data_IF_035935614994
#
_entry.id   IF_035935614994
#
_cell.length_a   1.000
_cell.length_b   1.000
_cell.length_c   1.000
_cell.angle_alpha   90.00
_cell.angle_beta   90.00
_cell.angle_gamma   90.00
#
_symmetry.space_group_name_H-M   'P 1'
#
loop_
_entity.id
_entity.type
_entity.pdbx_description
1 polymer ?
#
# COMPACT_ATOMS: atom_id res chain seq x y z
N UNK A 1 -19.05 18.18 10.97
CA UNK A 1 -17.52 18.05 11.37
C UNK A 1 -16.99 16.97 10.53
N UNK A 2 -17.56 15.33 10.46
CA UNK A 2 -17.35 14.49 10.08
C UNK A 2 -17.45 14.75 8.85
N UNK A 3 -18.18 15.07 7.98
CA UNK A 3 -18.17 15.68 6.54
C UNK A 3 -16.53 16.47 6.36
N UNK A 4 -16.87 17.23 6.82
CA UNK A 4 -15.24 18.24 6.61
C UNK A 4 -14.32 17.24 6.82
N UNK A 5 -14.24 16.28 7.45
CA UNK A 5 -12.74 14.91 6.94
C UNK A 5 -13.26 14.33 6.02
N UNK A 6 -14.23 14.07 5.14
CA UNK A 6 -14.39 13.47 4.12
C UNK A 6 -13.99 14.39 3.10
N UNK A 7 -13.89 15.14 3.26
CA UNK A 7 -13.49 16.56 1.99
C UNK A 7 -12.33 16.71 1.82
N UNK A 8 -11.81 16.64 3.40
CA UNK A 8 -10.19 16.59 3.35
C UNK A 8 -9.24 14.93 2.65
N UNK A 9 -9.98 14.49 3.78
CA UNK A 9 -9.50 12.53 2.73
C UNK A 9 -9.47 12.88 0.99
N UNK A 10 -10.55 13.50 0.50
CA UNK A 10 -10.93 13.39 -0.85
C UNK A 10 -9.89 14.35 -1.68
N UNK A 11 -9.44 15.74 -1.11
CA UNK A 11 -8.95 16.26 -1.57
C UNK A 11 -7.31 15.94 -1.30
N UNK A 12 -7.12 14.86 -0.08
CA UNK A 12 -5.73 14.83 0.09
C UNK A 12 -5.34 13.97 -1.19
N UNK A 13 -6.11 12.73 -1.19
CA UNK A 13 -6.12 11.69 -2.23
C UNK A 13 -5.84 12.35 -3.94
N UNK A 14 -6.81 13.26 -4.05
CA UNK A 14 -6.63 13.95 -5.51
C UNK A 14 -5.66 14.47 -5.68
N UNK A 15 -4.78 15.33 -4.89
CA UNK A 15 -3.93 15.65 -4.93
C UNK A 15 -2.54 14.79 -4.48
N UNK A 16 -2.64 13.77 -3.95
CA UNK A 16 -1.48 12.40 -4.04
C UNK A 16 -1.64 12.38 -5.33
N UNK A 17 -2.67 11.62 -5.89
CA UNK A 17 -2.74 11.44 -7.36
C UNK A 17 -1.93 12.38 -8.63
N UNK A 18 -2.26 13.09 -8.21
CA UNK A 18 -1.65 14.26 -9.96
C UNK A 18 -0.45 14.48 -8.95
N UNK A 19 -0.15 14.49 -7.69
CA UNK A 19 1.47 14.38 -7.28
C UNK A 19 2.52 13.28 -7.91
N UNK A 20 1.85 12.56 -7.78
CA UNK A 20 2.23 10.99 -7.96
C UNK A 20 2.91 10.63 -9.90
N UNK A 21 1.80 11.26 -10.27
CA UNK A 21 1.66 11.30 -11.57
C UNK A 21 2.67 12.43 -12.31
N UNK A 22 2.49 13.76 -11.18
CA UNK A 22 3.67 14.51 -11.87
C UNK A 22 5.16 13.99 -11.26
N UNK A 23 5.17 13.27 -10.28
CA UNK A 23 6.56 12.90 -9.71
C UNK A 23 7.20 11.95 -10.95
N UNK A 24 6.37 10.52 -11.24
CA UNK A 24 6.58 9.76 -12.17
C UNK A 24 7.22 10.19 -13.88
N UNK A 25 6.55 11.22 -13.78
CA UNK A 25 6.48 11.95 -15.41
C UNK A 25 7.39 13.35 -15.66
N UNK A 26 7.92 14.21 -14.48
CA UNK A 26 8.51 15.10 -14.46
C UNK A 26 9.75 14.86 -13.52
N UNK A 27 9.61 14.15 -12.88
CA UNK A 27 10.69 14.00 -11.65
C UNK A 27 10.47 15.04 -10.15
N UNK A 28 11.83 15.56 -9.98
CA UNK A 28 11.37 16.55 -8.94
C UNK A 28 12.76 17.36 -9.24
N UNK A 29 13.67 17.63 -10.23
CA UNK A 29 14.46 18.48 -10.38
C UNK A 29 14.46 19.40 -11.40
N UNK A 30 13.39 19.30 -12.27
CA UNK A 30 12.70 20.03 -13.08
C UNK A 30 14.27 20.23 -14.42
N UNK A 31 14.91 18.90 -14.43
CA UNK A 31 15.28 18.93 -15.57
C UNK A 31 15.04 18.50 -17.11
N UNK A 32 15.51 19.00 -18.35
CA UNK A 32 14.86 18.72 -19.58
C UNK A 32 14.09 17.27 -19.95
N UNK A 33 13.34 16.95 -20.38
CA UNK A 33 12.80 15.63 -20.93
C UNK A 33 12.92 15.00 -21.78
N UNK A 34 13.19 13.54 -22.14
CA UNK A 34 13.55 13.05 -23.83
C UNK A 34 12.12 11.96 -24.01
N UNK A 35 12.13 11.74 -25.26
CA UNK A 35 11.17 10.97 -25.44
C UNK A 35 11.70 9.59 -25.35
N UNK A 36 10.68 8.38 -24.68
CA UNK A 36 11.35 6.93 -24.89
C UNK A 36 10.04 6.44 -25.18
N UNK A 37 9.76 5.18 -24.99
CA UNK A 37 8.81 4.40 -25.66
C UNK A 37 7.34 3.88 -24.44
N UNK A 38 7.43 4.99 -23.11
CA UNK A 38 6.60 4.97 -22.43
C UNK A 38 6.18 6.80 -22.78
N UNK A 39 6.73 7.65 -23.21
CA UNK A 39 6.48 8.91 -23.47
C UNK A 39 7.27 9.61 -22.98
N UNK A 40 7.47 10.91 -22.61
CA UNK A 40 8.27 11.74 -22.43
C UNK A 40 8.87 12.06 -20.80
N UNK A 41 9.88 11.63 -20.45
CA UNK A 41 10.59 11.21 -18.98
C UNK A 41 11.66 12.58 -18.67
N UNK A 42 12.07 12.82 -17.40
CA UNK A 42 13.39 13.44 -17.06
C UNK A 42 14.75 12.54 -17.97
N UNK A 43 15.44 13.59 -18.35
CA UNK A 43 16.67 13.14 -18.94
C UNK A 43 17.90 12.13 -18.32
N UNK A 44 17.72 12.23 -17.31
CA UNK A 44 18.46 11.60 -16.43
C UNK A 44 17.58 9.88 -16.28
N UNK A 45 16.59 10.07 -16.12
CA UNK A 45 15.49 8.63 -16.08
C UNK A 45 15.83 7.82 -17.24
N UNK A 46 15.56 6.33 -16.48
CA UNK A 46 16.11 4.94 -17.39
C UNK A 46 14.56 3.90 -17.53
N UNK A 47 14.49 3.69 -18.89
CA UNK A 47 13.58 2.55 -18.79
C UNK A 47 14.36 1.37 -18.95
N UNK A 48 14.10 0.46 -17.71
CA UNK A 48 14.80 -0.46 -17.62
C UNK A 48 12.79 -1.36 -16.79
N UNK A 49 13.55 -2.77 -17.22
CA UNK A 49 12.90 -3.97 -16.82
C UNK A 49 12.29 -4.44 -15.64
N UNK A 50 11.80 -4.74 -14.94
CA UNK A 50 10.87 -4.81 -13.81
C UNK A 50 12.25 -5.98 -12.85
N UNK A 51 12.30 -6.84 -13.63
CA UNK A 51 13.51 -7.71 -13.09
C UNK A 51 15.05 -7.31 -12.74
N UNK A 52 15.20 -5.77 -13.55
CA UNK A 52 16.91 -5.09 -13.24
C UNK A 52 16.48 -4.73 -11.97
N UNK A 53 15.23 -4.42 -11.20
CA UNK A 53 15.11 -3.67 -9.88
C UNK A 53 15.30 -4.72 -9.19
N UNK A 54 15.28 -6.26 -9.18
CA UNK A 54 15.65 -7.09 -8.27
C UNK A 54 15.28 -8.45 -8.44
N UNK A 55 15.08 -9.06 -7.63
CA UNK A 55 14.63 -10.58 -7.72
C UNK A 55 13.38 -10.52 -7.56
N UNK A 56 12.43 -11.17 -8.94
CA UNK A 56 11.64 -11.51 -9.00
C UNK A 56 10.65 -12.68 -8.39
N UNK A 57 9.79 -12.81 -7.31
CA UNK A 57 9.50 -14.04 -6.86
C UNK A 57 7.81 -13.98 -6.72
N UNK A 58 7.54 -14.99 -7.54
CA UNK A 58 5.83 -15.44 -7.58
C UNK A 58 5.53 -16.37 -6.56
N UNK A 59 4.05 -16.26 -5.64
CA UNK A 59 4.04 -16.82 -4.26
C UNK A 59 3.66 -18.69 -4.69
N UNK A 60 3.58 -19.36 -3.43
CA UNK A 60 3.56 -20.55 -3.77
C UNK A 60 2.56 -21.24 -2.54
N UNK A 61 1.47 -21.78 -2.82
CA UNK A 61 0.27 -22.41 -2.15
C UNK A 61 0.70 -23.76 -1.59
N UNK A 62 1.35 -24.38 -0.51
CA UNK A 62 1.81 -25.35 0.08
C UNK A 62 0.62 -26.11 0.17
N UNK A 63 0.40 -27.50 -0.01
CA UNK A 63 -1.04 -28.43 -0.40
C UNK A 63 -1.18 -28.02 1.67
N UNK A 64 -2.60 -27.74 1.14
CA UNK A 64 -3.85 -27.46 1.42
C UNK A 64 -4.05 -28.49 2.72
N UNK A 65 -3.89 -29.73 2.21
CA UNK A 65 -4.43 -30.76 2.63
C UNK A 65 -2.92 -31.63 3.76
N UNK A 66 -2.12 -30.97 4.02
CA UNK A 66 -1.22 -31.14 4.90
C UNK A 66 -0.77 -29.90 5.77
N UNK A 67 -1.81 -30.87 7.04
CA UNK A 67 -2.03 -30.16 8.25
C UNK A 67 -0.94 -29.36 8.90
N UNK A 68 0.37 -29.94 9.08
CA UNK A 68 1.61 -29.42 9.40
C UNK A 68 1.98 -28.18 8.89
N UNK A 69 1.54 -27.71 7.58
CA UNK A 69 1.83 -26.53 6.82
C UNK A 69 1.26 -25.61 7.52
N UNK A 70 0.06 -25.68 8.16
CA UNK A 70 -0.98 -24.76 8.52
C UNK A 70 -1.37 -24.91 10.29
N UNK A 71 -0.92 -25.79 11.29
CA UNK A 71 -1.07 -26.05 12.34
C UNK A 71 0.27 -25.19 13.03
N UNK A 72 -0.39 -24.86 14.14
CA UNK A 72 0.68 -23.56 14.65
C UNK A 72 1.70 -22.65 14.31
N UNK A 73 0.83 -21.57 13.51
CA UNK A 73 1.53 -20.87 12.71
C UNK A 73 1.95 -19.86 13.00
N UNK A 74 3.16 -19.07 12.72
CA UNK A 74 4.34 -18.42 13.17
C UNK A 74 4.42 -17.30 11.87
N UNK A 75 4.37 -17.15 10.48
CA UNK A 75 4.52 -16.44 9.66
C UNK A 75 3.15 -16.34 9.18
N UNK A 76 3.05 -15.01 8.04
CA UNK A 76 1.80 -14.55 7.40
C UNK A 76 1.85 -15.34 5.96
N UNK A 77 0.44 -15.66 5.52
CA UNK A 77 0.39 -16.07 4.04
C UNK A 77 -0.73 -15.40 3.01
N UNK A 78 0.38 -14.34 2.89
CA UNK A 78 -0.65 -13.40 2.42
C UNK A 78 -1.30 -13.98 0.84
N UNK A 79 -2.40 -13.36 0.81
CA UNK A 79 -3.40 -13.25 -0.44
C UNK A 79 -3.59 -12.38 -1.33
N UNK A 80 -4.70 -11.85 -2.24
CA UNK A 80 -5.06 -10.89 -2.82
C UNK A 80 -6.27 -9.77 -1.67
N UNK A 81 -6.99 -10.59 -0.69
CA UNK A 81 -8.00 -9.81 -0.61
C UNK A 81 -7.22 -9.09 1.42
N UNK A 82 -5.98 -9.50 1.64
CA UNK A 82 -4.33 -8.76 2.55
C UNK A 82 -4.03 -7.61 1.91
N UNK A 83 -4.16 -7.28 0.31
CA UNK A 83 -3.39 -6.35 -0.18
C UNK A 83 -4.10 -5.11 -0.15
N UNK A 84 -3.76 -4.04 -0.03
CA UNK A 84 -4.61 -3.03 -0.61
C UNK A 84 -5.43 -1.90 0.68
N UNK A 85 -5.43 -2.68 1.28
CA UNK A 85 -6.08 -2.19 2.84
C UNK A 85 -5.00 -0.60 3.59
N UNK A 86 -3.71 -1.25 3.82
CA UNK A 86 -2.83 -0.31 4.18
C UNK A 86 -1.61 -1.02 2.58
N UNK A 87 -0.28 0.36 3.03
CA UNK A 87 0.87 0.16 2.49
C UNK A 87 1.51 -1.25 2.66
N UNK A 88 1.38 -1.22 4.10
CA UNK A 88 2.21 -2.46 4.55
C UNK A 88 1.11 -3.25 5.03
N UNK A 89 1.39 -4.62 4.40
CA UNK A 89 0.54 -5.97 5.23
C UNK A 89 1.22 -6.75 6.21
N UNK A 90 0.37 -5.90 7.44
CA UNK A 90 0.74 -6.34 8.94
C UNK A 90 0.08 -7.64 9.47
N UNK A 91 -1.04 -7.94 8.86
CA UNK A 91 -1.36 -9.32 9.29
C UNK A 91 -1.84 -9.88 8.03
N UNK A 92 -2.17 -10.83 7.60
CA UNK A 92 -3.05 -11.80 6.76
C UNK A 92 -3.88 -12.14 7.43
N UNK A 93 -5.12 -12.49 6.60
CA UNK A 93 -6.12 -13.46 7.13
C UNK A 93 -5.69 -15.12 7.16
N UNK A 94 -4.86 -15.26 6.63
CA UNK A 94 -4.77 -16.93 6.86
C UNK A 94 -2.64 -16.48 7.07
N UNK A 95 -2.40 -17.91 7.87
CA UNK A 95 -1.65 -17.66 8.73
C UNK A 95 -0.37 -19.52 7.77
N UNK A 96 0.85 -19.47 7.66
CA UNK A 96 1.37 -20.63 7.96
C UNK A 96 2.78 -21.43 8.77
N UNK A 97 2.90 -22.53 8.87
CA UNK A 97 3.80 -23.03 9.83
C UNK A 97 4.78 -22.50 9.71
N UNK A 98 6.16 -23.21 10.56
CA UNK A 98 7.40 -23.00 9.57
C UNK A 98 7.51 -24.15 8.65
N UNK A 99 6.84 -25.11 9.10
CA UNK A 99 7.08 -26.54 8.02
C UNK A 99 7.14 -25.95 6.81
N UNK A 100 5.44 -25.39 6.86
CA UNK A 100 4.63 -24.58 5.45
C UNK A 100 5.48 -23.54 4.73
N UNK A 101 6.29 -22.76 5.43
CA UNK A 101 7.15 -21.66 5.01
C UNK A 101 8.39 -22.63 4.41
N UNK A 102 8.63 -23.51 5.16
CA UNK A 102 10.29 -23.99 4.22
C UNK A 102 10.03 -24.83 2.96
N UNK A 103 8.60 -24.98 2.56
CA UNK A 103 8.29 -25.31 1.31
C UNK A 103 7.69 -24.13 0.36
N UNK A 104 7.31 -23.16 0.48
CA UNK A 104 7.29 -21.69 -0.37
C UNK A 104 8.54 -21.19 -0.42
N UNK A 105 8.13 -20.12 -1.50
CA UNK A 105 8.88 -19.02 -1.43
C UNK A 105 8.89 -17.83 -0.33
N UNK A 106 10.03 -17.59 0.67
CA UNK A 106 10.15 -16.69 1.48
C UNK A 106 10.21 -15.33 0.83
N UNK A 107 9.59 -14.30 1.33
CA UNK A 107 9.67 -12.83 1.36
C UNK A 107 10.19 -12.44 2.34
N UNK A 108 11.20 -11.77 2.53
CA UNK A 108 11.97 -10.76 3.30
C UNK A 108 10.69 -9.33 3.68
N UNK A 109 11.24 -9.16 4.69
CA UNK A 109 10.25 -7.65 4.75
C UNK A 109 11.14 -6.48 3.42
N UNK A 110 9.85 -5.61 3.51
CA UNK A 110 10.32 -4.65 2.12
C UNK A 110 10.50 -5.65 0.88
N UNK A 111 9.50 -6.16 0.77
CA UNK A 111 9.49 -6.64 -0.45
C UNK A 111 8.06 -5.89 -1.38
N UNK A 112 8.05 -5.45 -2.57
CA UNK A 112 6.75 -5.00 -3.07
C UNK A 112 6.11 -6.14 -3.87
N UNK A 113 4.94 -6.42 -3.15
CA UNK A 113 3.96 -7.65 -4.00
C UNK A 113 2.78 -6.63 -4.77
N UNK A 114 2.52 -7.72 -6.12
CA UNK A 114 1.75 -6.72 -6.69
C UNK A 114 0.80 -8.24 -6.89
N UNK A 115 -0.35 -7.91 -7.14
CA UNK A 115 -1.29 -8.59 -7.50
C UNK A 115 -1.70 -8.75 -9.15
N UNK A 116 -1.48 -10.08 -9.44
CA UNK A 116 -1.32 -10.45 -10.96
C UNK A 116 -2.16 -11.00 -11.33
N UNK A 117 -3.19 -11.68 -10.74
CA UNK A 117 -4.15 -12.35 -11.08
C UNK A 117 -5.83 -12.52 -10.37
N UNK A 118 -6.78 -12.34 -11.05
CA UNK A 118 -8.07 -12.18 -11.09
C UNK A 118 -8.59 -10.65 -10.81
N UNK A 119 -9.68 -10.70 -10.31
CA UNK A 119 -10.59 -9.40 -10.22
C UNK A 119 -9.40 -8.18 -9.61
N UNK A 120 -8.99 -8.74 -8.33
CA UNK A 120 -8.28 -7.74 -7.84
C UNK A 120 -6.75 -7.10 -8.26
N UNK A 121 -6.45 -7.50 -9.31
CA UNK A 121 -5.28 -7.02 -10.21
C UNK A 121 -4.63 -5.70 -10.39
N UNK A 122 -3.39 -5.98 -10.07
CA UNK A 122 -3.04 -3.64 -9.91
C UNK A 122 -2.93 -3.85 -8.47
N UNK A 123 -3.53 -4.37 -7.19
CA UNK A 123 -3.43 -4.03 -6.28
C UNK A 123 -1.59 -4.20 -5.74
N UNK A 124 -1.05 -3.04 -5.18
CA UNK A 124 -0.11 -3.13 -4.75
C UNK A 124 0.58 -3.10 -3.39
N UNK A 125 1.26 -3.74 -2.41
CA UNK A 125 1.65 -3.69 -1.32
C UNK A 125 2.90 -3.83 -0.75
N UNK A 126 3.63 -3.84 0.45
CA UNK A 126 4.85 -4.40 0.72
C UNK A 126 4.82 -5.05 2.69
N UNK A 127 5.80 -5.97 2.31
CA UNK A 127 5.65 -6.81 3.04
C UNK A 127 6.14 -6.22 5.11
N UNK A 128 5.81 -6.34 5.80
CA UNK A 128 6.57 -6.00 6.77
C UNK A 128 7.05 -6.83 7.97
N UNK A 129 6.96 -7.73 7.72
CA UNK A 129 7.68 -9.09 8.59
C UNK A 129 8.96 -9.66 8.19
N UNK A 130 10.11 -10.08 8.75
CA UNK A 130 11.30 -10.68 8.58
C UNK A 130 10.67 -11.93 7.79
N UNK A 131 9.95 -12.03 7.47
CA UNK A 131 9.39 -13.77 6.52
C UNK A 131 7.95 -13.50 6.72
N UNK A 132 7.85 -14.08 5.23
CA UNK A 132 6.51 -14.12 4.76
C UNK A 132 6.36 -14.69 3.85
N UNK A 133 5.09 -15.70 2.97
CA UNK A 133 4.83 -16.00 1.68
C UNK A 133 3.71 -15.71 1.33
N UNK A 134 3.46 -15.57 -0.19
CA UNK A 134 2.41 -14.99 -0.64
C UNK A 134 1.17 -16.38 -1.38
N UNK A 135 0.27 -16.18 -1.86
CA UNK A 135 0.04 -17.37 -2.95
C UNK A 135 0.48 -17.26 -4.27
N UNK A 136 -0.14 -18.07 -5.33
CA UNK A 136 -0.15 -18.52 -6.57
C UNK A 136 -0.08 -17.14 -7.40
N UNK A 137 -1.33 -16.19 -6.76
CA UNK A 137 -1.77 -14.71 -7.45
C UNK A 137 -0.96 -13.82 -7.34
N UNK A 138 0.39 -13.92 -6.77
CA UNK A 138 1.12 -12.26 -6.20
C UNK A 138 2.21 -12.74 -6.61
N UNK A 139 2.82 -12.03 -7.67
CA UNK A 139 4.42 -11.75 -8.11
C UNK A 139 4.75 -10.55 -6.48
N UNK A 140 6.46 -10.78 -6.54
CA UNK A 140 6.48 -9.70 -5.85
C UNK A 140 8.47 -9.57 -5.91
N UNK A 141 8.62 -8.24 -5.35
CA UNK A 141 10.16 -8.16 -6.31
C UNK A 141 10.88 -7.46 -4.89
N UNK A 142 11.93 -8.25 -4.32
CA UNK A 142 12.93 -8.28 -3.75
C UNK A 142 13.65 -7.04 -4.07
N UNK A 143 13.63 -5.49 -3.83
CA UNK A 143 14.55 -4.86 -4.47
C UNK A 143 16.17 -4.89 -4.18
N UNK A 144 16.89 -4.32 -4.82
CA UNK A 144 18.29 -4.52 -4.71
C UNK A 144 18.88 -3.53 -3.75
N UNK A 145 19.92 -3.31 -3.43
CA UNK A 145 20.65 -1.97 -2.36
C UNK A 145 20.09 -0.56 -3.03
N UNK A 146 20.07 -0.64 -4.41
CA UNK A 146 20.11 0.83 -5.45
C UNK A 146 18.53 1.20 -5.31
N UNK A 147 17.55 0.49 -5.24
CA UNK A 147 16.25 0.66 -5.15
C UNK A 147 15.59 0.72 -3.84
N UNK A 148 15.03 1.77 -3.53
CA UNK A 148 14.35 1.83 -2.49
C UNK A 148 12.49 1.68 -2.52
N UNK A 149 12.71 0.10 -1.99
CA UNK A 149 10.79 0.02 -2.45
C UNK A 149 9.78 0.99 -2.05
N UNK A 150 9.68 1.50 -0.82
CA UNK A 150 8.43 2.38 -1.17
C UNK A 150 8.54 3.59 -2.27
N UNK A 151 9.36 3.37 -2.98
CA UNK A 151 9.58 4.78 -4.33
C UNK A 151 8.66 3.22 -5.36
N UNK A 152 9.19 2.04 -5.08
CA UNK A 152 8.65 1.04 -6.33
C UNK A 152 7.04 0.54 -5.63
N UNK A 153 6.31 1.37 -4.59
CA UNK A 153 5.37 0.49 -3.96
C UNK A 153 4.27 1.44 -5.16
N UNK A 154 5.07 3.24 -4.55
CA UNK A 154 3.94 4.20 -5.52
C UNK A 154 4.17 4.39 -6.72
N UNK A 155 5.35 3.86 -7.84
CA UNK A 155 5.61 3.92 -8.93
C UNK A 155 4.75 2.65 -9.99
N UNK A 156 4.79 1.08 -8.68
CA UNK A 156 3.62 0.15 -9.36
C UNK A 156 2.14 -0.02 -8.72
N UNK A 157 1.85 1.23 -8.03
CA UNK A 157 0.66 1.31 -7.96
C UNK A 157 -0.15 2.37 -9.03
N UNK A 158 0.89 3.35 -9.32
CA UNK A 158 0.55 4.23 -10.92
C UNK A 158 0.66 3.56 -11.97
N UNK A 159 1.31 2.85 -12.57
CA UNK A 159 0.79 1.53 -13.07
C UNK A 159 -0.34 0.67 -13.06
N UNK A 160 -0.75 0.83 -11.98
CA UNK A 160 -1.32 -0.15 -12.01
C UNK A 160 -2.35 -0.98 -13.48
N UNK A 161 -3.38 0.49 -13.91
CA UNK A 161 -4.43 0.44 -14.50
C UNK A 161 -3.58 -0.15 -16.05
N UNK A 162 -2.35 0.15 -16.62
CA UNK A 162 -1.69 -0.11 -17.15
C UNK A 162 -1.70 -1.66 -17.22
N UNK A 163 -1.17 -2.67 -16.00
CA UNK A 163 -1.27 -4.42 -15.71
C UNK A 163 -2.54 -4.33 -15.76
N UNK A 164 -3.42 -3.89 -15.72
CA UNK A 164 -5.08 -4.51 -16.10
C UNK A 164 -5.27 -4.45 -17.29
N UNK A 165 -4.74 -3.54 -18.44
CA UNK A 165 -5.12 -3.53 -19.76
C UNK A 165 -4.18 -4.45 -20.43
N UNK A 166 -2.88 -4.92 -19.93
CA UNK A 166 -1.58 -5.43 -20.88
C UNK A 166 -2.26 -7.10 -19.80
N UNK A 167 -3.06 -7.35 -19.04
CA UNK A 167 -3.38 -8.63 -18.74
C UNK A 167 -4.22 -9.61 -19.98
N UNK A 168 -3.57 -11.32 -19.90
CA UNK A 168 -4.23 -11.94 -20.74
C UNK A 168 -5.51 -12.05 -20.40
N UNK A 169 -6.36 -11.49 -21.34
CA UNK A 169 -7.71 -11.39 -21.71
C UNK A 169 -8.21 -12.90 -21.54
N UNK A 170 -8.49 -13.56 -20.41
CA UNK A 170 -9.57 -14.97 -20.04
C UNK A 170 -10.60 -14.73 -19.57
N UNK A 171 -11.41 -15.70 -18.92
CA UNK A 171 -12.36 -15.27 -17.87
C UNK A 171 -11.51 -14.71 -16.25
N UNK A 172 -10.43 -14.73 -16.62
CA UNK A 172 -9.38 -14.56 -15.70
C UNK A 172 -8.42 -13.83 -15.96
N UNK A 173 -8.29 -12.25 -15.83
CA UNK A 173 -7.26 -11.91 -16.42
C UNK A 173 -6.17 -12.14 -15.32
N UNK A 174 -4.59 -12.28 -16.83
CA UNK A 174 -3.70 -13.30 -15.66
C UNK A 174 -2.50 -12.18 -16.55
N UNK A 175 -1.81 -11.72 -15.38
CA UNK A 175 0.27 -11.09 -15.78
C UNK A 175 1.12 -12.17 -15.54
N UNK A 176 1.32 -12.99 -16.28
CA UNK A 176 2.17 -13.97 -15.63
C UNK A 176 3.41 -13.47 -15.32
N UNK A 177 4.30 -14.43 -14.66
CA UNK A 177 5.63 -13.73 -13.63
C UNK A 177 6.40 -13.91 -15.26
N UNK A 178 6.77 -13.89 -16.51
CA UNK A 178 7.32 -13.49 -17.30
C UNK A 178 7.15 -11.91 -18.38
N UNK A 179 5.84 -11.93 -17.92
CA UNK A 179 4.99 -10.64 -18.42
C UNK A 179 5.18 -9.88 -17.43
N UNK A 180 5.30 -9.67 -16.25
CA UNK A 180 5.76 -9.20 -14.88
C UNK A 180 7.43 -8.82 -15.11
N UNK A 181 7.61 -9.50 -15.45
CA UNK A 181 9.63 -9.13 -15.46
C UNK A 181 9.93 -8.77 -16.56
N UNK A 182 9.29 -8.93 -17.85
CA UNK A 182 9.65 -7.90 -18.44
C UNK A 182 8.58 -6.61 -18.72
N UNK A 183 7.78 -6.41 -17.97
CA UNK A 183 7.12 -4.68 -17.79
C UNK A 183 8.40 -4.14 -18.04
N UNK A 184 8.27 -3.17 -19.14
CA UNK A 184 9.53 -2.10 -18.80
C UNK A 184 8.45 -0.80 -18.03
N UNK A 185 9.49 0.37 -17.69
CA UNK A 185 9.02 1.11 -16.68
C UNK A 185 10.01 1.99 -16.39
N UNK A 186 9.40 3.30 -16.13
CA UNK A 186 10.59 4.18 -15.90
C UNK A 186 11.26 4.68 -14.60
N UNK A 187 12.38 4.83 -14.26
CA UNK A 187 12.74 5.18 -13.08
C UNK A 187 14.33 5.97 -12.55
N UNK A 188 14.05 6.24 -12.03
CA UNK A 188 15.42 7.19 -11.59
C UNK A 188 16.69 6.26 -10.78
N UNK A 189 17.88 6.60 -11.42
CA UNK A 189 19.00 5.90 -10.37
C UNK A 189 19.35 6.26 -9.45
N UNK A 190 19.38 7.76 -9.48
CA UNK A 190 19.52 8.58 -8.17
C UNK A 190 18.48 7.93 -7.19
N UNK A 191 19.02 6.99 -5.80
CA UNK A 191 18.57 6.66 -4.66
C UNK A 191 18.07 7.48 -3.44
N UNK A 192 18.90 8.78 -3.80
CA UNK A 192 18.27 10.37 -3.35
C UNK A 192 16.80 10.78 -3.66
N UNK A 193 16.72 10.87 -4.89
CA UNK A 193 15.80 10.79 -5.88
C UNK A 193 14.54 10.02 -5.53
N UNK A 194 14.68 9.13 -5.55
CA UNK A 194 13.93 7.68 -4.98
C UNK A 194 13.32 8.04 -3.89
N UNK A 195 14.26 8.19 -3.02
CA UNK A 195 13.85 8.92 -1.04
C UNK A 195 13.20 10.03 -0.92
N UNK A 196 13.31 10.87 -1.91
CA UNK A 196 12.57 12.30 -1.84
C UNK A 196 11.30 11.83 -2.35
N UNK A 197 10.73 11.33 -3.21
CA UNK A 197 9.82 10.98 -4.12
C UNK A 197 8.90 10.26 -3.16
N UNK A 198 9.60 9.16 -2.75
CA UNK A 198 8.41 8.04 -1.52
C UNK A 198 8.70 8.76 -0.60
N UNK A 199 9.48 9.80 0.09
CA UNK A 199 8.89 10.52 1.84
C UNK A 199 7.60 11.43 1.25
N UNK A 200 7.75 12.18 -0.05
CA UNK A 200 7.08 13.18 -0.01
C UNK A 200 5.52 12.27 -0.47
N UNK A 201 5.52 11.14 -1.14
CA UNK A 201 4.34 10.30 -1.09
C UNK A 201 3.67 10.24 0.25
N UNK A 202 4.51 9.78 1.10
CA UNK A 202 4.17 9.07 1.98
C UNK A 202 3.67 10.13 3.41
N UNK A 203 4.13 11.17 2.89
CA UNK A 203 3.45 12.51 3.63
C UNK A 203 2.17 12.29 3.75
N UNK A 204 1.28 12.36 2.59
CA UNK A 204 -0.13 12.23 1.78
C UNK A 204 -0.29 11.17 2.41
N UNK A 205 -0.11 9.85 2.83
CA UNK A 205 -0.80 9.05 3.08
C UNK A 205 -0.75 9.44 4.64
N UNK A 206 -0.10 9.49 5.79
CA UNK A 206 0.12 9.89 6.78
C UNK A 206 -1.22 10.79 7.01
N UNK A 207 -1.38 11.66 5.98
CA UNK A 207 -2.21 12.94 6.47
C UNK A 207 -3.65 12.24 6.17
N UNK A 208 -4.12 10.96 4.78
CA UNK A 208 -5.00 10.90 4.57
C UNK A 208 -5.50 9.56 5.80
N UNK A 209 -4.17 9.14 6.46
CA UNK A 209 -4.82 8.25 7.80
C UNK A 209 -5.13 9.17 9.06
N UNK A 210 -4.14 10.16 9.34
CA UNK A 210 -4.66 11.15 10.49
C UNK A 210 -6.46 11.35 10.04
N UNK A 211 -6.56 11.87 9.05
CA UNK A 211 -8.15 12.71 8.30
C UNK A 211 -9.18 11.01 8.69
N UNK A 212 -8.44 10.25 8.33
CA UNK A 212 -9.36 8.66 8.24
C UNK A 212 -10.03 8.34 9.96
N UNK A 213 -8.58 8.77 10.60
CA UNK A 213 -9.08 8.26 11.76
C UNK A 213 -9.56 9.09 13.04
N UNK A 214 -9.48 10.67 13.15
CA UNK A 214 -9.89 11.47 13.23
C UNK A 214 -11.87 11.58 12.42
N UNK A 215 -12.26 10.92 11.26
CA UNK A 215 -13.19 10.60 11.18
C UNK A 215 -14.23 9.39 11.80
N UNK A 216 -12.90 8.50 12.07
CA UNK A 216 -13.76 7.40 12.96
C UNK A 216 -14.10 7.63 14.62
N UNK A 217 -13.63 8.20 15.18
CA UNK A 217 -13.28 8.85 16.27
C UNK A 217 -14.62 9.67 16.40
N UNK A 218 -14.73 10.87 15.60
CA UNK A 218 -15.75 11.41 15.40
C UNK A 218 -17.19 10.82 15.48
N UNK A 219 -17.30 9.31 14.39
CA UNK A 219 -18.45 8.76 14.42
C UNK A 219 -18.67 8.01 15.42
N UNK A 220 -18.01 7.46 16.09
CA UNK A 220 -17.97 6.58 16.79
C UNK A 220 -18.65 7.46 18.17
N UNK A 221 -18.33 8.94 18.42
CA UNK A 221 -18.57 9.33 19.28
C UNK A 221 -20.11 9.74 19.05
N UNK A 222 -20.26 10.26 17.77
CA UNK A 222 -22.09 10.76 17.28
C UNK A 222 -22.58 9.86 17.84
N UNK A 223 -22.10 8.19 17.77
CA UNK A 223 -23.45 6.97 17.61
C UNK A 223 -23.48 6.65 19.33
N UNK A 224 -22.95 7.01 20.20
CA UNK A 224 -22.75 6.85 21.45
C UNK A 224 -23.44 7.96 22.22
N UNK A 225 -23.09 9.30 21.43
CA UNK A 225 -24.17 10.61 21.99
C UNK A 225 -25.23 10.26 21.72
N UNK A 226 -25.80 9.78 20.57
CA UNK A 226 -27.03 9.78 19.87
C UNK A 226 -27.53 8.40 20.56
N UNK A 227 -27.33 7.10 21.17
CA UNK A 227 -27.46 6.11 22.07
C UNK A 227 -27.59 6.85 23.68
N UNK A 228 -27.30 7.48 24.07
CA UNK A 228 -27.07 8.24 24.89
C UNK A 228 -28.25 8.83 25.52
N UNK A 229 -28.62 9.64 24.22
CA UNK A 229 -29.41 10.38 24.00
C UNK A 229 -31.14 9.68 24.29
N UNK A 230 -31.02 9.21 22.96
CA UNK A 230 -32.48 8.02 23.00
C UNK A 230 -32.54 7.66 23.99
N UNK A 231 -31.75 6.87 25.04
CA UNK A 231 -32.15 5.94 26.06
C UNK A 231 -32.33 6.94 26.95
N UNK A 232 -32.12 8.05 26.93
CA UNK A 232 -32.80 8.85 28.37
C UNK A 232 -31.40 9.17 29.22
N UNK A 233 -30.03 8.11 29.10
CA UNK A 233 -28.95 8.13 30.32
C UNK A 233 -28.03 9.37 30.36
N UNK A 234 -28.45 10.17 28.97
CA UNK A 234 -28.08 11.57 29.16
C UNK A 234 -29.12 12.96 28.50
N UNK A 235 -29.34 13.81 29.16
CA UNK A 235 -30.04 14.74 28.95
C UNK A 235 -29.15 16.08 27.70
N UNK A 236 -30.24 16.38 26.99
CA UNK A 236 -29.63 17.44 26.23
C UNK A 236 -28.66 18.66 27.03
N UNK A 237 -29.03 18.96 28.00
CA UNK A 237 -28.72 20.55 28.94
C UNK A 237 -27.77 19.67 29.58
N UNK A 238 -26.81 18.53 29.75
CA UNK A 238 -26.43 18.11 30.58
C UNK A 238 -24.93 18.18 29.84
N UNK A 239 -25.42 18.65 28.57
CA UNK A 239 -24.11 18.50 27.59
C UNK A 239 -23.33 20.06 27.10
N UNK A 240 -21.98 19.81 27.65
CA UNK A 240 -20.59 20.93 27.46
C UNK A 240 -20.45 20.70 25.78
N UNK A 241 -21.02 20.86 24.73
CA UNK A 241 -20.48 20.69 23.65
C UNK A 241 -18.90 21.55 23.46
N UNK A 242 -18.63 22.77 24.09
CA UNK A 242 -17.06 23.06 23.97
C UNK A 242 -16.08 22.25 24.84
N UNK A 243 -16.65 21.69 25.50
CA UNK A 243 -15.71 20.66 26.47
C UNK A 243 -15.26 19.42 25.32
N UNK A 244 -16.29 19.34 25.30
CA UNK A 244 -16.24 17.99 24.35
C UNK A 244 -15.64 17.92 23.12
N UNK A 245 -15.95 18.96 22.59
CA UNK A 245 -14.90 19.43 21.41
C UNK A 245 -13.36 19.60 21.50
N UNK A 246 -13.27 20.05 22.73
CA UNK A 246 -11.52 20.31 23.16
C UNK A 246 -10.55 19.15 23.69
N UNK A 247 -11.58 17.78 23.90
CA UNK A 247 -11.22 16.85 24.27
C UNK A 247 -10.88 15.94 22.67
N UNK A 248 -12.05 16.44 21.77
CA UNK A 248 -11.64 15.92 21.11
C UNK A 248 -10.22 16.18 19.95
N UNK A 249 -10.14 17.31 19.93
CA UNK A 249 -9.06 18.27 19.67
C UNK A 249 -7.74 17.56 20.34
N UNK A 250 -7.84 17.52 21.60
CA UNK A 250 -6.39 16.70 21.98
C UNK A 250 -6.42 15.17 21.70
N UNK A 251 -7.51 13.96 21.38
CA UNK A 251 -7.54 13.00 21.83
C UNK A 251 -6.97 12.46 20.22
N UNK A 252 -7.35 13.60 19.27
CA UNK A 252 -7.30 13.51 18.04
C UNK A 252 -5.72 13.61 17.57
N UNK A 253 -4.83 14.37 18.09
CA UNK A 253 -3.12 14.83 18.24
C UNK A 253 -2.51 13.36 18.04
N UNK A 254 -1.75 13.38 16.68
CA UNK A 254 -0.96 12.09 16.65
C UNK A 254 0.12 12.38 18.29
N UNK A 255 0.34 11.08 18.77
CA UNK A 255 1.18 10.73 19.86
C UNK A 255 2.68 10.78 19.04
N UNK A 256 3.24 11.81 18.87
CA UNK A 256 4.48 11.72 18.20
C UNK A 256 5.37 10.96 19.62
N UNK A 257 5.67 9.68 18.77
CA UNK A 257 6.24 8.92 19.86
C UNK A 257 7.86 8.80 18.52
N UNK A 258 8.37 9.66 19.24
CA UNK A 258 10.07 9.71 19.03
C UNK A 258 10.54 8.61 19.44
N UNK A 259 10.71 7.36 19.29
CA UNK A 259 11.34 6.26 19.42
C UNK A 259 12.80 6.89 19.00
N UNK A 260 13.73 7.16 20.40
CA UNK A 260 14.91 7.13 19.80
C UNK A 260 15.77 5.64 19.71
#
# INVERSE_FOLDING_TARGET
AIEKQDQLIKITTELKKALMQKFFTEGINGEPQKETEIGLVPESWEVVKIQEIGKCVTGTTPKTKVDEYWDNPEYDFIAPADIGKTKYVYNSEKQISKAGLGVSRVLPANSVMCVCIGSSIGKVGITSKEKSSTNQQINSIICNEDYNPNYFFYLLTQISDYWRSHATFGPVPILNKGQFEQTKIVVTKDKDEQNEIAIGLSTFDKKIEFHSRKKQTLTYMFKTLLHELITGQRRVHEIDFEKQKKELLMAAEPKMEYNK
#
